data_IF_531973403442
#
_entry.id   IF_531973403442
#
_cell.length_a   1.000
_cell.length_b   1.000
_cell.length_c   1.000
_cell.angle_alpha   90.00
_cell.angle_beta   90.00
_cell.angle_gamma   90.00
#
_symmetry.space_group_name_H-M   'P 1'
#
loop_
_entity.id
_entity.type
_entity.pdbx_description
1 polymer ?
#
# COMPACT_ATOMS: atom_id res chain seq x y z
N UNK A 1 -2.76 -24.47 18.29
CA UNK A 1 -3.13 -23.33 16.81
C UNK A 1 -3.13 -21.72 17.33
N UNK A 2 -2.33 -21.49 16.57
CA UNK A 2 -2.23 -19.90 16.73
C UNK A 2 -3.76 -19.14 16.44
N UNK A 3 -4.74 -18.81 16.47
CA UNK A 3 -5.50 -18.03 15.75
C UNK A 3 -4.70 -17.01 14.95
N UNK A 4 -5.43 -16.83 13.13
CA UNK A 4 -4.90 -16.15 12.31
C UNK A 4 -6.49 -14.75 12.88
N UNK A 5 -6.24 -13.69 13.03
CA UNK A 5 -7.30 -12.51 13.03
C UNK A 5 -6.77 -11.77 11.44
N UNK A 6 -7.53 -12.48 11.16
CA UNK A 6 -7.55 -12.24 9.34
C UNK A 6 -9.38 -11.79 9.32
N UNK A 7 -9.97 -10.99 9.73
CA UNK A 7 -11.24 -10.91 9.32
C UNK A 7 -11.91 -10.04 8.74
N UNK A 8 -10.99 -8.98 8.48
CA UNK A 8 -11.29 -7.71 7.47
C UNK A 8 -11.39 -8.13 5.94
N UNK A 9 -11.97 -7.74 4.90
CA UNK A 9 -12.39 -8.02 4.05
C UNK A 9 -10.69 -7.21 3.26
N UNK A 10 -10.38 -5.92 3.64
CA UNK A 10 -8.81 -5.67 2.96
C UNK A 10 -7.75 -6.49 3.14
N UNK A 11 -7.49 -7.68 4.52
CA UNK A 11 -6.80 -8.32 4.59
C UNK A 11 -6.70 -10.07 4.00
N UNK A 12 -8.28 -10.17 3.56
CA UNK A 12 -7.89 -11.42 2.28
C UNK A 12 -7.96 -11.12 1.32
N UNK A 13 -8.14 -9.83 0.89
CA UNK A 13 -7.91 -8.80 -0.39
C UNK A 13 -6.37 -8.71 -0.64
N UNK A 14 -5.91 -8.31 0.21
CA UNK A 14 -4.07 -8.54 0.40
C UNK A 14 -3.67 -9.69 0.09
N UNK A 15 -4.43 -11.05 0.44
CA UNK A 15 -3.73 -12.45 0.53
C UNK A 15 -4.09 -12.40 -0.67
N UNK A 16 -5.26 -12.64 -0.87
CA UNK A 16 -5.54 -12.55 -2.78
C UNK A 16 -4.48 -12.05 -3.72
N UNK A 17 -4.21 -10.80 -3.69
CA UNK A 17 -2.92 -10.22 -4.36
C UNK A 17 -1.79 -10.90 -4.29
N UNK A 18 -1.26 -11.88 -2.80
CA UNK A 18 -0.01 -12.33 -2.97
C UNK A 18 -0.41 -13.78 -3.56
N UNK A 19 -1.29 -14.87 -3.79
CA UNK A 19 -1.94 -15.97 -4.57
C UNK A 19 -1.56 -15.63 -5.64
N UNK A 20 -2.53 -14.31 -6.11
CA UNK A 20 -2.20 -14.18 -7.41
C UNK A 20 -0.61 -13.52 -8.21
N UNK A 21 -0.01 -13.15 -7.34
CA UNK A 21 1.17 -13.32 -7.83
C UNK A 21 2.46 -14.20 -8.02
N UNK A 22 1.70 -15.23 -7.20
CA UNK A 22 2.71 -16.47 -6.83
C UNK A 22 1.84 -17.29 -7.99
N UNK A 23 0.58 -17.30 -8.69
CA UNK A 23 0.48 -17.85 -9.47
C UNK A 23 0.46 -17.52 -11.08
N UNK A 24 1.10 -15.89 -11.07
CA UNK A 24 1.47 -15.50 -12.17
C UNK A 24 2.66 -16.09 -12.87
N UNK A 25 3.11 -16.20 -13.77
CA UNK A 25 3.87 -17.05 -14.76
C UNK A 25 5.53 -16.04 -14.99
N UNK A 26 5.38 -15.60 -14.69
CA UNK A 26 5.88 -13.65 -15.20
C UNK A 26 7.37 -14.41 -14.82
N UNK A 27 8.36 -14.52 -16.21
CA UNK A 27 9.60 -14.22 -16.15
C UNK A 27 10.19 -13.47 -15.63
N UNK A 28 10.13 -12.60 -15.42
CA UNK A 28 10.42 -11.03 -14.70
C UNK A 28 10.35 -11.04 -13.30
N UNK A 29 9.71 -12.13 -12.62
CA UNK A 29 9.64 -12.21 -10.91
C UNK A 29 10.97 -12.61 -10.25
N UNK A 30 10.75 -11.86 -9.40
CA UNK A 30 12.12 -11.47 -8.55
C UNK A 30 11.86 -11.64 -7.44
N UNK A 31 11.79 -12.78 -6.89
CA UNK A 31 11.30 -12.27 -4.99
C UNK A 31 12.64 -11.89 -3.93
N UNK A 32 13.66 -12.23 -4.38
CA UNK A 32 14.52 -11.30 -4.13
C UNK A 32 15.78 -10.51 -4.93
N UNK A 33 15.86 -9.78 -4.46
CA UNK A 33 16.55 -8.41 -4.99
C UNK A 33 17.93 -7.66 -4.15
N UNK A 34 18.91 -7.32 -4.60
CA UNK A 34 19.96 -6.71 -3.93
C UNK A 34 19.46 -5.30 -2.98
N UNK A 35 18.64 -4.66 -3.92
CA UNK A 35 17.47 -3.81 -3.71
C UNK A 35 16.62 -4.25 -2.54
N UNK A 36 16.77 -5.14 -2.18
CA UNK A 36 15.84 -5.02 -0.72
C UNK A 36 17.01 -4.83 0.51
N UNK A 37 17.60 -4.97 0.23
CA UNK A 37 18.99 -4.80 1.16
C UNK A 37 19.47 -3.23 1.19
N UNK A 38 18.98 -2.78 0.40
CA UNK A 38 19.77 -0.99 0.45
C UNK A 38 19.04 -0.35 1.50
N UNK A 39 20.50 0.43 2.28
CA UNK A 39 19.76 1.02 3.54
C UNK A 39 18.88 1.88 3.41
N UNK A 40 18.98 2.54 1.42
CA UNK A 40 17.80 3.52 1.28
C UNK A 40 16.13 3.05 1.75
N UNK A 41 16.35 2.12 1.99
CA UNK A 41 15.08 1.60 2.79
C UNK A 41 14.57 1.54 3.94
N UNK A 42 15.87 2.12 4.65
CA UNK A 42 15.48 2.05 6.12
C UNK A 42 16.42 0.89 7.02
N UNK A 43 16.64 1.44 8.01
CA UNK A 43 17.84 0.50 8.54
C UNK A 43 16.35 -0.90 8.68
N UNK A 44 15.29 -0.54 9.38
CA UNK A 44 14.43 -1.15 9.88
C UNK A 44 13.87 -2.43 9.01
N UNK A 45 13.66 -1.65 7.95
CA UNK A 45 12.99 -2.65 6.55
C UNK A 45 14.42 -3.50 6.27
N UNK A 46 15.49 -3.03 5.99
CA UNK A 46 16.87 -4.24 6.20
C UNK A 46 16.69 -4.81 6.99
N UNK A 47 16.53 -4.69 8.16
CA UNK A 47 16.90 -5.99 9.53
C UNK A 47 15.73 -6.87 9.16
N UNK A 48 14.42 -6.35 8.80
CA UNK A 48 13.42 -7.38 8.76
C UNK A 48 13.81 -8.12 7.31
N UNK A 49 14.33 -7.54 6.29
CA UNK A 49 14.56 -8.46 5.06
C UNK A 49 15.40 -9.41 5.43
N UNK A 50 16.25 -9.15 5.91
CA UNK A 50 17.65 -10.21 6.13
C UNK A 50 17.23 -11.21 7.01
N UNK A 51 15.98 -11.15 8.18
CA UNK A 51 14.80 -11.94 8.82
C UNK A 51 13.89 -12.82 8.11
N UNK A 52 13.67 -11.79 7.04
CA UNK A 52 12.67 -12.77 6.10
C UNK A 52 13.49 -13.78 4.83
N UNK A 53 14.63 -13.68 5.50
CA UNK A 53 15.59 -14.18 3.93
C UNK A 53 15.57 -15.68 3.82
N UNK A 54 15.73 -16.30 5.02
CA UNK A 54 15.83 -17.98 5.20
C UNK A 54 14.45 -18.21 4.40
N UNK A 55 13.16 -18.01 5.00
CA UNK A 55 12.03 -17.79 4.68
C UNK A 55 11.76 -18.10 3.04
N UNK A 56 12.17 -17.17 2.60
CA UNK A 56 12.24 -16.65 1.08
C UNK A 56 12.51 -17.59 0.50
N UNK A 57 13.99 -17.74 0.74
CA UNK A 57 14.92 -18.82 0.24
C UNK A 57 14.57 -20.16 0.13
N UNK A 58 13.51 -20.83 1.82
CA UNK A 58 13.36 -22.16 1.46
C UNK A 58 11.39 -22.25 0.85
N UNK A 59 10.75 -21.41 1.02
CA UNK A 59 9.55 -21.31 0.52
C UNK A 59 9.83 -20.90 -1.12
N UNK A 60 10.78 -19.88 -1.64
CA UNK A 60 10.44 -19.34 -3.07
C UNK A 60 9.09 -19.04 -3.45
N UNK A 61 8.34 -18.15 -2.63
CA UNK A 61 6.91 -17.96 -3.02
C UNK A 61 7.25 -16.08 -2.72
N UNK A 62 6.06 -15.94 -2.87
CA UNK A 62 5.99 -14.25 -2.87
C UNK A 62 4.72 -13.96 -1.62
N UNK A 63 5.47 -13.94 -0.34
CA UNK A 63 4.84 -14.05 1.10
C UNK A 63 4.03 -12.09 1.35
N UNK A 64 3.66 -11.74 0.51
CA UNK A 64 3.25 -10.12 0.33
C UNK A 64 4.48 -9.38 0.98
N UNK A 65 4.04 -7.57 0.38
CA UNK A 65 4.66 -6.70 0.92
C UNK A 65 3.93 -5.97 2.38
N UNK A 66 4.43 -5.24 2.99
CA UNK A 66 4.15 -4.36 4.26
C UNK A 66 2.97 -3.22 3.07
N UNK A 67 1.89 -3.42 3.17
CA UNK A 67 0.67 -2.25 2.69
C UNK A 67 0.87 -0.95 3.16
N UNK A 68 0.98 0.10 2.23
CA UNK A 68 1.48 1.58 2.66
C UNK A 68 -0.13 2.25 1.87
N UNK A 69 -0.51 2.74 2.64
CA UNK A 69 -1.63 4.15 1.92
C UNK A 69 -1.39 4.92 1.47
N UNK A 70 -0.39 4.89 0.79
CA UNK A 70 0.53 5.77 -0.42
C UNK A 70 -0.21 5.72 -1.66
N UNK A 71 0.56 6.44 -2.28
CA UNK A 71 0.71 6.39 -3.64
C UNK A 71 0.90 5.09 -4.44
N UNK A 72 0.20 4.85 -5.70
CA UNK A 72 0.54 3.79 -6.31
C UNK A 72 1.03 4.19 -7.16
N UNK A 73 2.16 3.65 -8.10
CA UNK A 73 2.02 4.36 -8.69
C UNK A 73 2.10 3.00 -10.37
N UNK A 74 1.44 2.91 -11.35
CA UNK A 74 1.40 2.42 -12.26
C UNK A 74 1.13 2.14 -13.51
N UNK A 75 1.64 1.78 -14.73
CA UNK A 75 1.54 2.44 -16.28
C UNK A 75 0.52 1.18 -16.92
N UNK A 76 -0.04 1.77 -18.02
CA UNK A 76 -0.96 1.01 -18.68
C UNK A 76 -0.31 -0.21 -19.34
N UNK A 77 1.29 -0.18 -19.43
CA UNK A 77 1.78 -1.65 -19.97
C UNK A 77 1.65 -2.56 -19.05
N UNK A 78 1.48 -2.21 -17.66
CA UNK A 78 1.82 -3.12 -16.59
C UNK A 78 0.63 -3.58 -16.21
N UNK A 79 -0.04 -2.75 -16.30
CA UNK A 79 -2.22 -3.20 -16.34
C UNK A 79 -2.41 -4.45 -17.81
N UNK A 80 -1.72 -4.03 -18.78
CA UNK A 80 -2.03 -5.20 -19.80
C UNK A 80 -1.35 -6.11 -19.16
N UNK A 81 -0.15 -5.85 -18.86
CA UNK A 81 0.90 -7.51 -18.74
C UNK A 81 -0.20 -8.41 -17.44
N UNK A 82 -0.02 -7.36 -16.56
CA UNK A 82 -0.72 -8.43 -15.51
C UNK A 82 -2.32 -8.78 -16.13
N UNK A 83 -3.31 -8.35 -16.78
CA UNK A 83 -4.03 -8.71 -17.22
C UNK A 83 -4.38 -10.09 -18.12
N UNK A 84 -3.21 -9.84 -18.84
CA UNK A 84 -2.67 -10.96 -19.78
C UNK A 84 -2.25 -12.14 -19.51
N UNK A 85 -1.88 -11.96 -17.91
CA UNK A 85 -1.56 -13.18 -16.52
C UNK A 85 -2.26 -13.67 -16.31
N UNK A 86 -3.22 -12.81 -15.87
CA UNK A 86 -4.44 -13.35 -14.76
C UNK A 86 -5.68 -13.04 -15.42
N UNK A 87 -6.11 -13.29 -16.99
CA UNK A 87 -7.66 -12.55 -16.79
C UNK A 87 -8.84 -13.12 -16.23
N UNK A 88 -8.76 -14.01 -15.63
CA UNK A 88 -10.21 -14.44 -15.09
C UNK A 88 -10.39 -13.66 -13.26
N UNK A 89 -9.01 -13.51 -12.87
CA UNK A 89 -8.76 -12.63 -11.78
C UNK A 89 -9.65 -11.39 -11.74
N UNK A 90 -9.30 -10.72 -13.53
CA UNK A 90 -9.39 -9.10 -13.55
C UNK A 90 -10.74 -9.29 -13.67
N UNK A 91 -10.92 -10.31 -14.56
CA UNK A 91 -12.75 -10.50 -15.23
C UNK A 91 -13.67 -10.69 -13.58
N UNK A 92 -12.94 -11.30 -12.89
CA UNK A 92 -14.03 -11.49 -11.46
C UNK A 92 -14.23 -10.19 -10.80
N UNK A 93 -12.83 -9.86 -10.71
CA UNK A 93 -12.53 -8.53 -9.91
C UNK A 93 -13.19 -7.28 -10.65
N UNK A 94 -13.72 -7.12 -11.88
CA UNK A 94 -14.20 -5.93 -12.54
C UNK A 94 -15.86 -6.49 -12.51
N UNK A 95 -16.15 -7.67 -12.30
CA UNK A 95 -17.37 -7.89 -12.21
C UNK A 95 -18.29 -7.88 -10.88
N UNK A 96 -16.99 -7.89 -9.79
CA UNK A 96 -17.66 -7.43 -8.42
C UNK A 96 -17.56 -6.08 -8.19
N UNK A 97 -19.10 -5.96 -7.39
CA UNK A 97 -19.62 -4.68 -6.81
C UNK A 97 -18.41 -4.09 -5.79
N UNK A 98 -18.48 -5.01 -4.76
CA UNK A 98 -17.80 -4.57 -3.72
C UNK A 98 -16.61 -5.95 -3.40
N UNK A 99 -15.66 -5.35 -2.74
CA UNK A 99 -14.34 -6.45 -2.35
C UNK A 99 -14.99 -7.79 -1.44
N UNK A 100 -14.87 -8.97 -2.10
CA UNK A 100 -14.78 -10.20 -1.27
C UNK A 100 -13.85 -11.02 -1.17
N UNK A 101 -14.57 -12.35 -0.67
CA UNK A 101 -12.82 -13.12 -0.27
C UNK A 101 -12.01 -13.51 -1.60
N UNK A 102 -12.68 -13.04 -2.87
CA UNK A 102 -12.21 -13.79 -3.59
C UNK A 102 -11.21 -12.27 -4.75
N UNK A 103 -11.37 -11.58 -4.74
CA UNK A 103 -11.37 -10.06 -5.41
C UNK A 103 -9.79 -9.93 -4.95
N UNK A 104 -9.15 -9.55 -6.28
CA UNK A 104 -7.67 -8.55 -6.22
C UNK A 104 -7.76 -7.23 -5.89
N UNK A 105 -7.31 -6.26 -5.31
CA UNK A 105 -7.59 -4.92 -5.24
C UNK A 105 -6.36 -4.04 -6.30
N UNK A 106 -6.37 -3.02 -6.29
CA UNK A 106 -5.08 -2.46 -6.55
C UNK A 106 -3.84 -2.31 -6.80
N UNK A 107 -3.69 -2.79 -5.54
CA UNK A 107 -2.85 -3.30 -4.49
C UNK A 107 -1.80 -4.07 -5.59
N UNK A 108 -2.59 -5.16 -5.94
CA UNK A 108 -1.81 -6.43 -6.94
C UNK A 108 -0.60 -5.86 -8.05
N UNK A 109 -1.28 -4.71 -8.85
CA UNK A 109 -0.40 -3.64 -9.64
C UNK A 109 1.18 -3.67 -8.85
N UNK A 110 0.79 -3.05 -7.91
CA UNK A 110 2.26 -2.41 -6.87
C UNK A 110 3.23 -3.34 -6.38
N UNK A 111 2.46 -4.42 -6.22
CA UNK A 111 2.89 -5.79 -5.49
C UNK A 111 3.74 -6.94 -6.43
N UNK A 112 2.94 -6.52 -7.79
CA UNK A 112 3.70 -7.00 -9.06
C UNK A 112 4.98 -6.47 -9.76
N UNK A 113 4.71 -4.78 -9.80
CA UNK A 113 5.60 -4.57 -9.83
C UNK A 113 7.09 -4.19 -9.07
N UNK A 114 6.89 -4.58 -7.92
CA UNK A 114 8.04 -4.71 -6.68
C UNK A 114 8.30 -5.93 -7.19
N UNK A 115 7.61 -7.21 -7.20
CA UNK A 115 7.90 -8.78 -7.85
C UNK A 115 8.26 -8.78 -8.95
N UNK A 116 8.87 -8.06 -9.83
CA UNK A 116 8.96 -7.96 -10.96
C UNK A 116 10.32 -7.43 -10.71
N UNK A 117 10.94 -6.54 -9.49
CA UNK A 117 11.67 -5.43 -9.79
C UNK A 117 12.09 -4.06 -10.88
N UNK A 118 10.72 -3.67 -11.13
CA UNK A 118 10.69 -2.58 -11.84
C UNK A 118 10.36 -1.37 -11.32
N UNK A 119 9.90 -1.65 -9.79
CA UNK A 119 9.72 -0.58 -9.02
C UNK A 119 10.05 -0.70 -7.79
N UNK A 120 10.73 -0.06 -7.30
CA UNK A 120 11.42 0.43 -5.68
C UNK A 120 11.51 1.13 -5.19
N UNK A 121 10.02 1.47 -4.43
CA UNK A 121 10.10 2.76 -3.39
C UNK A 121 11.42 3.12 -2.37
N UNK A 122 11.70 4.04 -2.71
CA UNK A 122 12.90 4.58 -1.43
C UNK A 122 12.07 5.30 -0.15
N UNK A 123 12.47 4.79 0.83
CA UNK A 123 12.01 5.54 1.94
C UNK A 123 11.00 5.55 1.95
N UNK A 124 9.92 5.03 1.98
CA UNK A 124 8.44 5.37 2.25
C UNK A 124 8.01 5.87 3.73
N UNK A 125 8.98 5.48 4.67
CA UNK A 125 8.51 6.09 5.78
C UNK A 125 8.65 7.91 5.69
N UNK A 126 9.80 8.40 4.98
CA UNK A 126 9.94 9.65 4.78
C UNK A 126 9.30 10.50 3.87
N UNK A 127 8.47 9.50 2.89
CA UNK A 127 7.84 9.67 1.76
C UNK A 127 6.22 10.45 2.25
N UNK A 128 5.89 9.64 2.75
CA UNK A 128 4.63 9.50 3.36
C UNK A 128 3.90 9.05 4.44
N UNK A 129 3.21 9.02 4.60
CA UNK A 129 2.30 8.40 6.34
C UNK A 129 0.86 8.52 5.70
N UNK A 130 0.17 7.62 5.95
CA UNK A 130 -1.21 6.99 6.34
C UNK A 130 -1.36 7.13 8.19
N UNK A 131 -2.90 8.43 8.35
CA UNK A 131 -2.72 8.73 9.50
C UNK A 131 -3.92 8.49 9.85
N UNK A 132 -4.67 7.77 11.02
CA UNK A 132 -6.13 7.53 11.48
C UNK A 132 -6.49 9.01 11.86
N UNK A 133 -7.84 8.88 11.28
CA UNK A 133 -8.50 10.56 12.16
C UNK A 133 -8.89 10.21 13.60
N UNK A 134 -8.19 11.05 14.63
CA UNK A 134 -8.95 11.12 16.00
C UNK A 134 -8.58 11.93 16.64
N UNK A 135 -8.75 12.37 18.05
CA UNK A 135 -8.34 13.43 19.15
C UNK A 135 -7.05 13.62 19.27
N UNK A 136 -6.35 12.29 19.03
CA UNK A 136 -4.81 12.24 19.35
C UNK A 136 -3.81 12.69 18.35
N UNK A 137 -4.61 13.48 17.34
CA UNK A 137 -3.75 14.14 16.38
C UNK A 137 -3.63 15.55 16.21
N UNK A 138 -2.52 15.65 16.37
CA UNK A 138 -1.98 17.18 15.91
C UNK A 138 -1.93 17.35 14.24
N UNK A 139 -2.99 17.26 14.10
CA UNK A 139 -2.53 18.27 12.44
C UNK A 139 -1.99 19.11 11.75
N UNK A 140 -1.61 20.40 12.58
CA UNK A 140 -0.54 21.24 12.38
C UNK A 140 0.78 20.83 12.35
N UNK A 141 1.23 19.64 13.14
CA UNK A 141 2.51 19.14 13.47
C UNK A 141 2.48 18.51 11.96
N UNK A 142 1.55 17.05 11.89
CA UNK A 142 1.67 16.25 10.65
C UNK A 142 1.90 17.31 9.54
N UNK A 143 1.40 18.40 8.91
CA UNK A 143 1.34 19.32 7.71
C UNK A 143 2.54 20.32 7.95
N UNK A 144 3.17 19.90 8.45
CA UNK A 144 4.14 21.12 9.10
C UNK A 144 5.55 20.06 8.93
N UNK A 145 5.36 19.08 8.64
CA UNK A 145 6.04 17.98 8.53
C UNK A 145 6.93 17.79 7.17
N UNK A 146 8.16 17.26 6.88
CA UNK A 146 8.72 16.77 5.72
C UNK A 146 8.01 16.07 4.26
N UNK A 147 7.14 15.33 5.00
CA UNK A 147 6.32 14.26 4.05
C UNK A 147 6.03 14.98 2.89
N UNK A 148 5.89 14.42 1.77
CA UNK A 148 5.32 14.13 0.98
C UNK A 148 4.03 14.26 0.61
N UNK A 149 3.38 13.13 0.92
CA UNK A 149 2.39 12.41 1.55
C UNK A 149 1.34 12.47 2.29
N UNK A 150 0.72 12.97 2.94
CA UNK A 150 -0.36 12.78 4.29
C UNK A 150 -1.66 11.92 3.86
N UNK A 151 -2.16 10.56 4.21
CA UNK A 151 -3.43 10.22 4.16
C UNK A 151 -4.00 10.33 5.29
N UNK A 152 -5.10 10.90 5.44
CA UNK A 152 -6.10 10.80 6.10
C UNK A 152 -7.44 9.95 6.45
N UNK A 153 -7.36 8.82 7.19
CA UNK A 153 -8.55 7.61 6.84
C UNK A 153 -9.32 8.17 8.45
N UNK A 154 -10.63 7.73 8.04
CA UNK A 154 -11.50 7.83 8.86
C UNK A 154 -12.19 6.51 9.21
N UNK A 155 -11.39 5.57 8.82
CA UNK A 155 -11.56 4.28 8.98
C UNK A 155 -11.40 3.75 10.37
N UNK A 156 -12.04 2.66 11.08
CA UNK A 156 -11.45 2.13 12.12
C UNK A 156 -11.79 2.29 14.05
N UNK A 157 -12.28 3.70 14.01
CA UNK A 157 -12.35 3.75 15.42
C UNK A 157 -13.71 4.61 15.38
N UNK A 158 -14.43 4.79 16.38
CA UNK A 158 -15.91 5.63 16.60
C UNK A 158 -14.98 7.05 16.70
N UNK A 159 -15.06 7.75 15.93
CA UNK A 159 -14.52 9.30 16.02
C UNK A 159 -15.89 10.38 15.30
N UNK A 160 -15.79 11.19 16.41
CA UNK A 160 -16.62 12.15 15.88
C UNK A 160 -16.46 12.74 14.66
N UNK A 161 -16.26 12.07 13.07
CA UNK A 161 -15.82 12.68 11.87
C UNK A 161 -16.25 14.09 12.22
N UNK A 162 -17.44 14.82 12.00
CA UNK A 162 -17.70 16.11 11.77
C UNK A 162 -17.09 16.97 12.91
N UNK A 163 -16.42 16.98 13.83
CA UNK A 163 -15.57 17.20 14.68
C UNK A 163 -14.13 17.32 14.34
N UNK A 164 -13.65 16.16 14.35
CA UNK A 164 -12.19 15.70 13.33
C UNK A 164 -12.27 16.38 12.00
N UNK A 165 -12.96 16.53 11.27
CA UNK A 165 -13.16 17.22 9.96
C UNK A 165 -12.80 18.68 9.96
N UNK A 166 -13.72 19.23 11.16
CA UNK A 166 -13.43 20.96 11.40
C UNK A 166 -11.91 21.04 11.74
N UNK A 167 -11.39 20.25 12.64
CA UNK A 167 -9.98 20.09 12.91
C UNK A 167 -9.19 20.02 12.15
N UNK A 168 -8.90 19.17 10.91
CA UNK A 168 -8.13 19.03 9.75
C UNK A 168 -8.57 19.92 9.14
N UNK A 169 -9.50 20.69 8.44
CA UNK A 169 -9.98 21.66 7.52
C UNK A 169 -9.20 22.87 8.06
N UNK A 170 -9.06 23.54 9.44
CA UNK A 170 -8.51 24.65 9.96
C UNK A 170 -7.12 24.17 9.83
N UNK A 171 -6.58 23.21 10.01
CA UNK A 171 -4.91 23.07 10.00
C UNK A 171 -4.68 23.24 8.57
N UNK A 172 -6.02 22.72 7.77
CA UNK A 172 -5.40 22.72 6.04
C UNK A 172 -5.07 24.18 5.65
N UNK A 173 -6.76 24.78 6.26
CA UNK A 173 -6.86 26.07 5.71
C UNK A 173 -5.59 27.38 6.18
N UNK A 174 -5.07 26.43 7.34
CA UNK A 174 -3.41 27.48 7.78
C UNK A 174 -2.64 27.41 6.71
N UNK A 175 -2.55 26.12 6.85
CA UNK A 175 -0.81 25.71 5.58
C UNK A 175 -1.08 26.13 4.45
N UNK A 176 -2.72 26.23 3.66
CA UNK A 176 -2.94 26.53 2.58
C UNK A 176 -3.92 27.83 2.46
N UNK A 177 -3.17 28.76 2.76
CA UNK A 177 -3.86 30.30 3.33
C UNK A 177 -4.20 30.78 2.11
N UNK A 178 -3.26 30.48 1.33
CA UNK A 178 -3.90 30.73 -0.79
C UNK A 178 -4.42 30.28 -1.21
N UNK A 179 -5.22 30.28 -1.86
CA UNK A 179 -6.02 29.60 -3.09
C UNK A 179 -5.62 29.07 -4.13
N UNK A 180 -5.31 28.30 -5.13
CA UNK A 180 -4.66 28.01 -6.08
C UNK A 180 -5.79 28.69 -7.28
N UNK A 181 -5.22 28.82 -8.62
CA UNK A 181 -6.11 29.63 -9.42
C UNK A 181 -6.92 28.74 -10.21
N UNK A 182 -6.72 27.12 -9.45
CA UNK A 182 -7.65 26.13 -9.95
C UNK A 182 -8.85 25.77 -8.95
N UNK A 183 -8.95 26.86 -8.28
CA UNK A 183 -9.80 27.10 -6.61
C UNK A 183 -11.14 28.06 -6.88
N UNK A 184 -12.29 27.61 -7.30
CA UNK A 184 -13.13 28.18 -7.33
C UNK A 184 -13.41 28.95 -6.37
#
# INVERSE_FOLDING_TARGET
HTPILASEAFNVALFNNMLAINEAKSPKKRLITWRNFSLRNGFFAVAANLLMLPVLLFFHKFIGFRPDHLTQPFTKTIYRETRELLPERYEFASRSKFRNSETITSWFLLDYLRATAEFYPHNSFKFGKMVPMGLDQDYKKLLASQMKVLCFNDGGTEIDFESEKVRLNKALNEKFSKKSEFEK
#
